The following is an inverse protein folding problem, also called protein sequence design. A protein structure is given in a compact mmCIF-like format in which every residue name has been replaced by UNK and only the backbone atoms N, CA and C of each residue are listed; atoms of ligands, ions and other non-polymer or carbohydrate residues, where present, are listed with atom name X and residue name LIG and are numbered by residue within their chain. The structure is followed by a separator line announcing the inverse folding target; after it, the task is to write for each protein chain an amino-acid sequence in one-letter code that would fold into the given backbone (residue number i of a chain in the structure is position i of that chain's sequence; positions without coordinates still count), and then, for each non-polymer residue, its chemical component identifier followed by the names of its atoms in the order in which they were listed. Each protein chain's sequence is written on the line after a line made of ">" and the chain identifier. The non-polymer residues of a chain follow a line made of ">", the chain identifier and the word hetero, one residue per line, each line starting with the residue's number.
data_IF_900781991786
#
_entry.id   IF_900781991786
#
_cell.length_a   1.000
_cell.length_b   1.000
_cell.length_c   1.000
_cell.angle_alpha   90.00
_cell.angle_beta   90.00
_cell.angle_gamma   90.00
#
_symmetry.space_group_name_H-M   'P 1'
#
loop_
_entity.id
_entity.type
_entity.pdbx_description
1 polymer ?
#
# COMPACT_ATOMS: atom_id res chain seq x y z
N UNK A 1 -21.13 2.82 -19.07
CA UNK A 1 -20.05 2.67 -19.74
C UNK A 1 -18.81 3.08 -18.76
N UNK A 2 -18.16 2.01 -19.22
CA UNK A 2 -16.96 1.11 -18.22
C UNK A 2 -15.44 2.01 -18.28
N UNK A 3 -15.76 2.26 -16.59
CA UNK A 3 -14.25 2.99 -16.51
C UNK A 3 -13.60 2.19 -15.49
N UNK A 4 -12.46 1.53 -16.32
CA UNK A 4 -11.35 0.53 -16.25
C UNK A 4 -10.80 1.01 -15.13
N UNK A 5 -10.47 0.82 -13.81
CA UNK A 5 -9.65 1.13 -12.91
C UNK A 5 -8.32 0.56 -13.07
N UNK A 6 -7.48 1.20 -12.66
CA UNK A 6 -5.87 0.34 -12.97
C UNK A 6 -5.50 -1.06 -12.13
N UNK A 7 -6.15 -2.03 -13.42
CA UNK A 7 -6.03 -3.42 -12.56
C UNK A 7 -4.73 -3.52 -11.89
N UNK A 8 -4.72 -4.84 -11.31
CA UNK A 8 -3.73 -5.09 -10.16
C UNK A 8 -2.64 -5.31 -10.83
N UNK A 9 -2.39 -5.86 -12.32
CA UNK A 9 -1.69 -5.90 -12.77
C UNK A 9 -0.82 -4.68 -13.62
N UNK A 10 -1.07 -3.79 -14.03
CA UNK A 10 -0.51 -2.55 -14.25
C UNK A 10 0.37 -1.95 -13.15
N UNK A 11 -0.03 -2.13 -11.51
CA UNK A 11 1.06 -1.48 -10.59
C UNK A 11 1.78 -2.49 -10.43
N UNK A 12 1.80 -4.32 -10.96
CA UNK A 12 2.82 -5.18 -10.95
C UNK A 12 3.99 -4.76 -12.15
N UNK A 13 3.20 -4.84 -13.23
CA UNK A 13 3.81 -4.15 -14.46
C UNK A 13 4.88 -2.94 -14.30
N UNK A 14 4.32 -1.99 -13.59
CA UNK A 14 5.48 -0.83 -13.11
C UNK A 14 6.41 -1.29 -12.07
N UNK A 15 6.32 -1.90 -11.02
CA UNK A 15 6.86 -2.09 -10.20
C UNK A 15 8.24 -3.15 -11.04
N UNK A 16 7.29 -4.28 -11.57
CA UNK A 16 8.71 -5.26 -12.21
C UNK A 16 9.34 -4.60 -13.67
N UNK A 17 8.85 -3.44 -14.06
CA UNK A 17 9.75 -3.06 -15.08
C UNK A 17 10.83 -2.35 -14.39
N UNK A 18 10.73 -1.22 -12.88
CA UNK A 18 11.45 -0.64 -12.21
C UNK A 18 12.88 -1.52 -11.19
N UNK A 19 12.38 -2.60 -11.01
CA UNK A 19 12.69 -3.69 -10.05
C UNK A 19 13.91 -4.64 -11.46
N UNK A 20 13.31 -4.66 -12.64
CA UNK A 20 14.42 -4.91 -14.21
C UNK A 20 15.29 -4.31 -14.35
N UNK A 21 15.42 -3.18 -14.18
CA UNK A 21 16.28 -1.92 -14.39
C UNK A 21 17.26 -1.52 -13.74
N UNK A 22 16.71 -1.08 -12.07
CA UNK A 22 17.88 -1.32 -11.00
C UNK A 22 18.53 -2.48 -10.46
N UNK A 23 18.03 -3.60 -11.07
CA UNK A 23 18.88 -5.09 -11.09
C UNK A 23 20.15 -4.62 -11.88
N UNK A 24 19.59 -3.84 -13.14
CA UNK A 24 20.65 -3.96 -14.31
C UNK A 24 21.52 -3.09 -14.35
N UNK A 25 21.21 -2.13 -13.57
CA UNK A 25 22.33 -0.90 -12.99
C UNK A 25 23.36 -1.17 -11.87
N UNK A 26 22.52 -2.39 -10.67
CA UNK A 26 23.53 -2.82 -9.59
C UNK A 26 24.12 -3.55 -10.21
N UNK A 27 24.17 -4.28 -11.79
CA UNK A 27 24.85 -5.64 -12.54
C UNK A 27 26.41 -4.44 -13.13
N UNK A 28 26.25 -3.75 -13.70
CA UNK A 28 26.54 -2.53 -14.62
C UNK A 28 27.57 -1.71 -13.33
N UNK A 29 26.93 -1.08 -11.94
CA UNK A 29 27.82 -0.42 -11.08
C UNK A 29 28.75 -1.66 -10.39
N UNK A 30 28.61 -2.89 -10.29
CA UNK A 30 29.76 -4.21 -9.68
C UNK A 30 30.41 -4.53 -10.83
N UNK A 31 30.85 -3.29 -12.12
CA UNK A 31 31.81 -3.44 -13.16
C UNK A 31 31.69 -4.90 -14.17
N UNK A 32 30.96 -6.04 -13.35
CA UNK A 32 31.25 -7.19 -13.76
C UNK A 32 32.35 -7.64 -13.43
N UNK A 33 32.75 -7.25 -12.02
CA UNK A 33 34.40 -7.79 -11.26
C UNK A 33 33.69 -9.47 -11.37
N UNK A 34 34.63 -10.04 -12.09
CA UNK A 34 34.56 -11.97 -11.82
C UNK A 34 35.06 -12.26 -10.59
N UNK A 35 35.48 -11.22 -9.87
CA UNK A 35 36.70 -11.29 -8.77
C UNK A 35 35.97 -10.47 -7.02
N UNK A 36 35.09 -10.94 -6.79
CA UNK A 36 34.69 -10.71 -5.23
C UNK A 36 36.12 -10.90 -4.45
N UNK A 37 37.02 -10.07 -3.40
CA UNK A 37 37.30 -10.28 -2.24
C UNK A 37 37.07 -11.78 -1.40
N UNK A 38 38.01 -12.93 -1.31
CA UNK A 38 37.45 -13.55 -0.99
C UNK A 38 37.07 -13.65 0.94
N UNK A 39 37.15 -12.69 1.45
CA UNK A 39 36.69 -12.05 2.54
C UNK A 39 35.64 -11.21 2.52
N UNK A 40 34.14 -11.98 3.05
CA UNK A 40 33.08 -11.83 3.06
C UNK A 40 32.90 -10.50 3.81
N UNK A 41 33.40 -9.62 4.66
CA UNK A 41 33.08 -8.77 5.61
C UNK A 41 33.52 -7.18 4.04
N UNK A 42 34.60 -7.50 3.68
CA UNK A 42 34.63 -6.54 2.52
C UNK A 42 33.63 -7.01 1.32
N UNK A 43 33.33 -8.16 0.94
CA UNK A 43 32.25 -8.48 -0.10
C UNK A 43 30.64 -7.67 0.17
N UNK A 44 30.32 -7.51 1.58
CA UNK A 44 29.32 -7.41 2.23
C UNK A 44 29.64 -6.09 2.26
N UNK A 45 30.37 -5.06 2.34
CA UNK A 45 30.16 -4.03 2.16
C UNK A 45 30.44 -2.96 0.70
N UNK A 46 30.88 -3.65 0.15
CA UNK A 46 30.61 -3.46 -1.79
C UNK A 46 29.40 -3.70 -1.84
N UNK A 47 28.68 -4.72 -1.69
CA UNK A 47 27.55 -4.77 -1.61
C UNK A 47 26.62 -3.93 -0.46
N UNK A 48 26.57 -3.85 0.06
CA UNK A 48 25.84 -2.33 0.79
C UNK A 48 26.16 -1.15 0.36
N UNK A 49 27.18 -0.71 0.24
CA UNK A 49 27.89 0.57 -1.17
C UNK A 49 26.93 0.35 -2.12
N UNK A 50 27.02 0.06 -2.89
CA UNK A 50 26.80 0.02 -4.23
C UNK A 50 25.12 0.03 -3.94
N UNK A 51 24.47 -0.90 -3.46
CA UNK A 51 23.10 -1.14 -3.11
C UNK A 51 22.60 0.35 -2.31
N UNK A 52 23.40 1.51 -1.67
CA UNK A 52 23.18 2.71 -1.06
C UNK A 52 23.25 3.35 -2.15
N UNK A 53 24.26 3.46 -3.16
CA UNK A 53 24.60 4.19 -4.60
C UNK A 53 23.24 4.46 -5.37
N UNK A 54 22.42 3.00 -5.93
CA UNK A 54 21.91 2.49 -6.70
C UNK A 54 20.38 2.95 -6.54
N UNK A 55 20.30 1.97 -5.16
CA UNK A 55 19.03 2.03 -4.96
C UNK A 55 18.55 3.02 -3.61
N UNK A 56 19.42 3.83 -3.21
CA UNK A 56 19.21 4.80 -2.13
C UNK A 56 19.31 3.76 -0.81
N UNK A 57 19.22 4.92 0.49
CA UNK A 57 18.93 4.49 1.90
C UNK A 57 17.62 4.37 2.21
N UNK A 58 16.94 3.49 2.17
CA UNK A 58 15.72 3.43 2.72
C UNK A 58 15.03 3.98 4.44
N UNK A 59 14.37 4.85 4.50
CA UNK A 59 14.43 5.35 5.77
C UNK A 59 13.90 4.75 7.14
N UNK A 60 14.30 3.21 7.24
CA UNK A 60 14.23 2.28 8.33
C UNK A 60 13.45 2.25 9.26
N UNK A 61 12.16 3.20 8.79
CA UNK A 61 11.00 3.56 9.23
C UNK A 61 10.28 2.31 8.34
N UNK A 62 10.26 1.18 9.72
CA UNK A 62 8.76 0.27 9.24
C UNK A 62 7.83 1.27 9.50
N UNK A 63 6.91 1.33 8.24
CA UNK A 63 5.52 1.17 8.44
C UNK A 63 4.97 0.83 10.32
N UNK A 64 4.92 1.24 10.98
CA UNK A 64 4.40 0.42 12.22
C UNK A 64 3.83 -0.47 11.36
N UNK A 65 3.81 -1.50 11.18
CA UNK A 65 3.13 -2.78 11.16
C UNK A 65 2.22 -2.64 12.02
N UNK A 66 0.91 -2.10 11.79
CA UNK A 66 -0.21 -1.89 13.07
C UNK A 66 -0.51 -3.06 13.42
N UNK A 67 0.37 -3.07 14.54
CA UNK A 67 0.23 -4.45 15.37
C UNK A 67 -1.06 -4.82 15.56
N UNK A 68 -1.49 -5.85 14.52
CA UNK A 68 -2.69 -5.74 14.42
C UNK A 68 -3.77 -5.86 15.23
N UNK A 69 -4.73 -4.32 15.06
CA UNK A 69 -5.64 -4.07 15.97
C UNK A 69 -6.59 -4.75 17.05
N UNK A 70 -6.47 -6.12 16.51
CA UNK A 70 -7.17 -7.44 17.11
C UNK A 70 -6.40 -8.13 17.59
N UNK A 71 -5.14 -7.99 18.07
CA UNK A 71 -3.63 -8.43 18.44
C UNK A 71 -3.76 -8.84 19.81
N UNK A 72 -3.76 -9.44 20.88
CA UNK A 72 -4.03 -9.83 21.89
C UNK A 72 -2.70 -10.92 22.67
N UNK A 73 -3.28 -11.04 24.21
CA UNK A 73 -2.10 -11.72 24.72
C UNK A 73 -1.99 -13.01 24.72
N UNK A 74 -3.38 -13.55 24.30
CA UNK A 74 -4.55 -15.40 24.24
C UNK A 74 -3.53 -15.42 22.54
N UNK A 75 -3.66 -14.95 21.76
CA UNK A 75 -3.06 -15.23 20.45
C UNK A 75 -1.66 -14.99 20.33
N UNK A 76 -0.77 -14.15 21.31
CA UNK A 76 0.51 -14.58 21.22
C UNK A 76 1.07 -15.61 22.00
N UNK A 77 0.73 -16.07 23.37
CA UNK A 77 0.65 -17.16 24.14
C UNK A 77 0.61 -18.04 23.21
N UNK A 78 -0.88 -18.87 22.69
CA UNK A 78 -0.84 -19.92 21.94
C UNK A 78 -0.02 -20.23 20.42
N UNK A 79 0.49 -18.71 19.94
CA UNK A 79 1.32 -18.84 18.74
C UNK A 79 2.58 -19.39 19.39
N UNK A 80 3.04 -18.91 20.69
CA UNK A 80 4.25 -19.23 21.50
C UNK A 80 4.12 -21.21 21.66
N UNK A 81 3.37 -21.27 21.93
CA UNK A 81 3.27 -22.64 22.61
C UNK A 81 3.03 -23.58 21.34
N UNK A 82 2.53 -23.28 20.21
CA UNK A 82 2.68 -23.74 18.77
C UNK A 82 3.69 -23.85 18.38
N UNK A 83 4.95 -22.67 18.79
CA UNK A 83 6.23 -22.69 18.04
C UNK A 83 7.55 -23.82 18.99
N UNK A 84 6.50 -24.12 20.59
CA UNK A 84 7.36 -24.56 21.16
C UNK A 84 7.27 -25.86 20.07
N UNK A 85 5.91 -26.45 20.65
CA UNK A 85 5.55 -27.54 20.19
C UNK A 85 5.80 -27.86 18.92
N UNK A 86 6.25 -26.88 17.42
CA UNK A 86 7.03 -27.36 16.39
C UNK A 86 8.55 -27.90 16.40
N UNK A 87 9.48 -26.80 17.72
CA UNK A 87 10.64 -27.20 18.23
C UNK A 87 10.65 -28.76 18.44
N UNK A 88 10.13 -29.22 18.73
CA UNK A 88 9.97 -30.57 19.52
C UNK A 88 10.00 -31.97 18.37
N UNK A 89 8.69 -31.59 17.57
CA UNK A 89 8.77 -32.01 16.73
C UNK A 89 9.57 -32.05 15.48
N UNK A 90 10.32 -31.06 15.56
CA UNK A 90 11.82 -30.84 14.47
C UNK A 90 12.76 -31.69 15.02
N UNK A 91 12.93 -31.94 16.50
CA UNK A 91 13.81 -32.64 17.10
C UNK A 91 13.48 -33.84 17.10
N UNK A 92 12.23 -34.48 17.60
CA UNK A 92 12.17 -36.08 17.61
C UNK A 92 11.36 -37.17 16.75
N UNK A 93 10.68 -35.81 15.68
CA UNK A 93 10.27 -36.50 14.57
C UNK A 93 9.03 -37.33 14.95
N UNK A 94 8.63 -37.80 16.18
CA UNK A 94 7.47 -38.76 16.79
C UNK A 94 6.05 -37.94 15.98
N UNK A 95 5.06 -39.30 16.26
CA UNK A 95 3.62 -38.90 15.57
C UNK A 95 3.21 -38.10 16.86
N UNK A 96 3.05 -38.57 17.81
CA UNK A 96 2.35 -37.56 18.86
C UNK A 96 3.03 -36.26 18.97
N UNK A 97 4.27 -35.64 18.99
CA UNK A 97 4.75 -34.71 18.80
C UNK A 97 4.05 -33.73 17.46
N UNK A 98 4.08 -34.63 16.33
CA UNK A 98 2.95 -34.16 15.24
C UNK A 98 1.65 -33.86 15.10
N UNK A 99 0.95 -34.81 15.79
CA UNK A 99 -0.13 -34.52 16.44
C UNK A 99 -0.79 -33.49 17.07
N UNK A 100 0.53 -32.85 18.33
CA UNK A 100 0.17 -31.87 19.52
C UNK A 100 0.47 -30.72 18.71
N UNK A 101 1.67 -30.52 17.40
CA UNK A 101 1.99 -29.65 16.75
C UNK A 101 0.47 -28.93 15.76
N UNK A 102 -0.55 -29.89 14.99
CA UNK A 102 -1.45 -30.00 14.92
C UNK A 102 -2.64 -29.75 15.28
N UNK A 103 -2.78 -30.13 16.55
CA UNK A 103 -3.86 -29.72 17.62
C UNK A 103 -3.45 -28.02 17.92
N UNK A 104 -2.79 -27.65 18.30
CA UNK A 104 -2.24 -26.47 18.78
C UNK A 104 -2.19 -25.34 17.46
N UNK A 105 -1.95 -26.07 16.58
CA UNK A 105 -2.03 -25.19 15.27
C UNK A 105 -3.85 -24.72 15.10
N UNK A 106 -4.67 -25.96 14.98
CA UNK A 106 -6.04 -25.46 14.98
C UNK A 106 -6.70 -24.54 16.04
N UNK A 107 -5.86 -24.67 17.92
CA UNK A 107 -6.57 -23.99 18.64
C UNK A 107 -5.71 -22.32 18.41
N UNK A 108 -4.52 -21.88 17.82
CA UNK A 108 -4.48 -21.05 17.54
C UNK A 108 -4.74 -20.62 16.31
N UNK A 109 -5.20 -21.46 15.41
CA UNK A 109 -6.40 -20.80 14.09
C UNK A 109 -7.57 -20.35 14.80
N UNK A 110 -7.93 -21.29 16.03
CA UNK A 110 -9.83 -20.42 16.52
C UNK A 110 -9.44 -19.45 17.62
N UNK A 111 -8.37 -19.10 18.19
CA UNK A 111 -8.08 -18.07 19.19
C UNK A 111 -7.84 -17.03 18.22
N UNK A 112 -6.91 -16.66 16.74
CA UNK A 112 -6.76 -15.61 16.50
C UNK A 112 -8.47 -15.44 15.73
N UNK A 113 -9.60 -16.31 15.30
CA UNK A 113 -10.92 -15.98 14.99
C UNK A 113 -11.48 -15.00 15.96
N UNK A 114 -11.61 -15.59 17.91
CA UNK A 114 -12.02 -14.90 18.33
C UNK A 114 -11.62 -13.82 18.42
N UNK A 115 -10.44 -13.70 18.62
CA UNK A 115 -9.98 -12.49 19.05
C UNK A 115 -10.04 -10.93 17.34
N UNK A 116 -9.94 -11.52 16.26
CA UNK A 116 -10.54 -10.88 15.04
C UNK A 116 -12.26 -10.28 15.65
N UNK A 117 -13.03 -11.69 15.55
CA UNK A 117 -14.59 -11.31 15.76
C UNK A 117 -14.87 -10.50 17.12
N UNK A 118 -13.93 -10.41 17.80
CA UNK A 118 -14.04 -9.54 19.50
C UNK A 118 -13.47 -8.23 18.79
N UNK A 119 -13.10 -7.87 18.27
CA UNK A 119 -12.56 -6.43 17.57
C UNK A 119 -12.93 -6.28 16.63
N UNK A 120 -13.81 -7.19 15.50
CA UNK A 120 -15.04 -6.21 14.60
C UNK A 120 -16.57 -6.22 15.96
N UNK A 121 -16.47 -6.30 16.45
CA UNK A 121 -18.10 -6.45 17.50
C UNK A 121 -17.71 -5.35 18.42
N UNK A 122 -16.79 -5.35 18.68
CA UNK A 122 -16.43 -3.36 19.48
C UNK A 122 -16.64 -2.65 18.23
N UNK A 123 -15.39 -2.93 17.44
CA UNK A 123 -15.70 -1.71 16.21
C UNK A 123 -17.66 -1.55 16.16
N UNK A 124 -18.20 -2.59 15.55
CA UNK A 124 -19.12 -2.45 15.33
C UNK A 124 -20.36 -1.41 16.41
N UNK A 125 -19.92 -1.89 17.55
CA UNK A 125 -20.67 -1.46 18.73
C UNK A 125 -20.29 -0.07 18.80
N UNK A 126 -19.00 0.31 18.64
CA UNK A 126 -18.64 1.66 18.61
C UNK A 126 -19.30 2.36 17.27
N UNK A 127 -19.34 1.59 16.16
CA UNK A 127 -20.08 2.29 14.58
C UNK A 127 -21.57 2.75 15.00
N UNK A 128 -22.32 1.93 15.94
CA UNK A 128 -23.78 1.98 16.37
C UNK A 128 -23.99 3.01 17.24
N UNK A 129 -22.76 3.81 17.49
CA UNK A 129 -23.36 5.22 18.54
C UNK A 129 -23.30 6.29 17.25
N UNK A 130 -23.88 7.35 17.74
CA UNK A 130 -24.20 8.72 16.58
C UNK A 130 -22.36 9.17 16.71
N UNK A 131 -21.81 8.76 17.45
CA UNK A 131 -20.43 9.44 17.43
C UNK A 131 -19.77 8.95 16.30
N UNK A 132 -19.57 7.14 16.33
CA UNK A 132 -19.05 6.05 15.27
C UNK A 132 -19.78 6.58 13.90
N UNK A 133 -21.01 6.97 13.69
CA UNK A 133 -21.85 7.08 12.65
C UNK A 133 -20.54 8.65 11.57
N UNK A 134 -20.41 9.37 12.27
CA UNK A 134 -19.62 10.38 11.86
C UNK A 134 -18.09 10.12 11.76
N UNK A 135 -17.87 9.17 12.10
CA UNK A 135 -16.66 8.49 12.02
C UNK A 135 -16.33 8.09 10.76
N UNK A 136 -17.38 6.72 10.42
CA UNK A 136 -17.56 6.32 9.30
C UNK A 136 -18.03 7.49 8.05
N UNK A 137 -18.59 8.66 7.92
CA UNK A 137 -18.57 9.26 6.77
C UNK A 137 -17.67 10.15 6.45
N UNK A 138 -16.62 10.35 7.77
CA UNK A 138 -15.29 10.83 7.55
C UNK A 138 -14.18 9.81 7.12
N UNK A 139 -14.58 8.72 7.30
CA UNK A 139 -13.46 7.41 6.27
C UNK A 139 -13.64 7.40 5.09
N UNK A 140 -15.62 7.43 4.60
CA UNK A 140 -15.90 7.26 3.23
C UNK A 140 -15.19 8.66 2.70
N UNK A 141 -15.59 9.99 3.29
CA UNK A 141 -14.69 11.21 2.05
C UNK A 141 -13.42 10.80 2.38
N UNK A 142 -12.62 10.38 3.11
CA UNK A 142 -11.41 9.89 3.01
C UNK A 142 -11.12 9.31 1.84
N UNK A 143 -11.24 7.93 1.84
CA UNK A 143 -12.11 7.09 0.69
C UNK A 143 -11.96 7.97 -0.54
N UNK A 144 -13.01 8.20 -0.85
CA UNK A 144 -13.41 9.07 -1.67
C UNK A 144 -12.31 10.24 -2.60
N UNK A 145 -12.00 11.23 -1.54
CA UNK A 145 -10.62 12.01 -1.83
C UNK A 145 -9.56 11.20 -2.18
N UNK A 146 -8.98 10.18 -1.83
CA UNK A 146 -7.52 9.16 -2.00
C UNK A 146 -8.23 8.41 -3.61
N UNK A 147 -9.32 8.32 -3.56
CA UNK A 147 -9.29 7.62 -4.65
C UNK A 147 -9.80 8.55 -6.16
N UNK A 148 -9.90 10.14 -5.83
CA UNK A 148 -9.85 10.97 -6.82
C UNK A 148 -8.56 10.66 -7.36
N UNK A 149 -8.27 10.85 -8.81
CA UNK A 149 -6.56 10.61 -9.50
C UNK A 149 -6.06 12.52 -9.45
N UNK A 150 -7.54 13.44 -9.54
CA UNK A 150 -7.38 14.65 -9.23
C UNK A 150 -8.45 15.31 -8.22
N UNK A 151 -7.47 15.70 -7.06
CA UNK A 151 -8.39 16.62 -5.87
C UNK A 151 -8.79 17.80 -6.48
N UNK A 152 -8.48 18.42 -7.33
CA UNK A 152 -8.48 20.03 -7.87
C UNK A 152 -8.35 19.72 -9.72
N UNK A 153 -9.23 19.26 -10.21
CA UNK A 153 -9.27 19.72 -11.86
C UNK A 153 -8.73 21.74 -12.05
N UNK A 154 -7.47 21.99 -11.62
CA UNK A 154 -7.22 23.56 -12.10
C UNK A 154 -6.86 23.64 -12.99
N UNK A 155 -7.04 22.99 -14.01
CA UNK A 155 -6.19 22.99 -15.16
C UNK A 155 -7.07 23.06 -16.14
N UNK A 156 -6.99 24.45 -16.35
CA UNK A 156 -7.90 24.82 -18.06
C UNK A 156 -6.78 25.64 -18.76
N UNK A 157 -7.10 25.59 -20.09
CA UNK A 157 -6.37 26.14 -21.13
C UNK A 157 -6.78 27.34 -21.58
N UNK A 158 -6.34 28.46 -21.40
CA UNK A 158 -6.33 29.74 -22.21
C UNK A 158 -7.31 29.73 -23.70
N UNK A 159 -7.88 30.84 -24.32
CA UNK A 159 -8.04 30.83 -25.69
C UNK A 159 -6.47 30.67 -26.50
N UNK A 160 -5.55 31.08 -25.70
CA UNK A 160 -4.04 30.72 -26.35
C UNK A 160 -3.65 29.48 -26.04
N UNK A 161 -4.13 28.58 -25.74
CA UNK A 161 -3.73 27.47 -25.17
C UNK A 161 -2.65 27.22 -24.28
N UNK A 162 -2.77 28.46 -23.41
CA UNK A 162 -1.68 28.80 -22.22
C UNK A 162 -2.47 27.93 -20.80
N UNK A 163 -2.07 27.15 -20.29
CA UNK A 163 -2.59 26.19 -18.98
C UNK A 163 -3.19 27.38 -17.82
N UNK A 164 -3.62 27.47 -17.33
CA UNK A 164 -4.29 28.19 -16.11
C UNK A 164 -4.23 27.48 -14.95
N UNK A 165 -3.25 28.11 -14.15
CA UNK A 165 -3.22 27.05 -12.57
C UNK A 165 -3.63 27.60 -11.26
N UNK A 166 -4.07 29.19 -11.59
CA UNK A 166 -3.88 29.82 -10.21
C UNK A 166 -5.92 29.78 -9.74
N UNK A 167 -6.50 29.98 -9.19
CA UNK A 167 -8.00 30.06 -9.48
C UNK A 167 -8.85 30.95 -9.70
N UNK A 168 -8.49 32.08 -9.51
CA UNK A 168 -9.19 33.03 -9.92
C UNK A 168 -8.94 33.15 -11.38
N UNK A 169 -8.04 32.93 -11.83
CA UNK A 169 -7.75 32.59 -13.42
C UNK A 169 -8.74 31.45 -14.02
N UNK A 170 -8.77 30.53 -13.30
CA UNK A 170 -9.73 29.63 -13.77
C UNK A 170 -11.30 30.01 -13.60
N UNK A 171 -11.94 30.50 -12.44
CA UNK A 171 -12.94 31.22 -12.84
C UNK A 171 -13.36 32.18 -13.76
N UNK A 172 -12.56 33.18 -13.97
CA UNK A 172 -12.22 33.85 -15.08
C UNK A 172 -12.65 33.69 -16.46
N UNK A 173 -11.68 32.31 -16.61
CA UNK A 173 -12.11 31.57 -18.18
C UNK A 173 -12.95 31.11 -18.29
N UNK A 174 -14.10 30.35 -16.93
CA UNK A 174 -15.18 29.66 -16.94
C UNK A 174 -16.32 30.94 -17.14
N UNK A 175 -15.92 32.12 -16.53
CA UNK A 175 -17.00 33.18 -17.07
C UNK A 175 -17.35 33.41 -18.13
N UNK A 176 -15.77 34.04 -18.85
CA UNK A 176 -15.79 34.36 -20.27
C UNK A 176 -16.19 33.19 -21.20
N UNK A 177 -15.58 31.77 -21.09
CA UNK A 177 -16.29 30.65 -22.03
C UNK A 177 -18.04 30.84 -21.58
N UNK A 178 -18.55 30.84 -20.46
CA UNK A 178 -20.31 30.51 -20.35
C UNK A 178 -20.60 32.34 -21.08
N UNK A 179 -20.28 33.20 -20.85
CA UNK A 179 -21.06 34.24 -21.32
C UNK A 179 -20.76 34.46 -23.26
N UNK A 180 -19.44 33.59 -23.23
CA UNK A 180 -19.46 33.07 -25.27
C UNK A 180 -20.47 32.33 -25.52
N UNK A 181 -20.41 31.33 -24.83
CA UNK A 181 -21.26 29.69 -25.13
C UNK A 181 -22.99 31.01 -25.01
N UNK A 182 -23.37 31.49 -24.03
CA UNK A 182 -24.34 32.01 -23.96
C UNK A 182 -24.99 33.21 -24.84
N UNK A 183 -24.50 33.73 -25.41
CA UNK A 183 -24.09 35.12 -26.42
C UNK A 183 -23.38 34.90 -27.83
N UNK A 184 -23.46 33.73 -28.23
CA UNK A 184 -22.94 33.22 -29.57
C UNK A 184 -24.33 33.06 -29.90
N UNK A 185 -25.13 33.56 -31.14
CA UNK A 185 -26.42 32.89 -31.15
C UNK A 185 -26.22 31.80 -32.41
N UNK A 186 -26.15 30.84 -31.81
CA UNK A 186 -26.24 29.02 -32.63
C UNK A 186 -27.50 29.52 -33.99
N UNK A 187 -27.15 29.58 -35.01
CA UNK A 187 -27.92 29.44 -36.61
C UNK A 187 -28.44 28.12 -36.31
N UNK A 188 -29.52 28.03 -36.27
CA UNK A 188 -30.60 26.61 -36.16
C UNK A 188 -30.41 26.73 -37.83
N UNK A 189 -30.09 25.70 -38.32
CA UNK A 189 -29.99 25.35 -39.48
C UNK A 189 -31.83 24.77 -39.45
N UNK A 190 -32.13 25.56 -40.88
CA UNK A 190 -33.42 25.13 -41.33
C UNK A 190 -33.41 24.40 -42.54
#
# INVERSE_FOLDING_TARGET
>A
VDSSSPTRQGKRKKSGKKHKRDRQKLRQALGGQVVLPDDWETTAEVIRETGRKVLGVSSGRRKEDKETWWWNEEVQDSIQRKRSAKKKWDMDRTEENRQEYKELQRRVKREVSKAKQKAYDELYTRLDTREGEKDLYRLARQRDRDGKDVQQVRVIKDRDGRVLTSEESVQRRWKKYFEELMNEENEREK
#
